data_IF_897286055682
#
_entry.id   IF_897286055682
#
_cell.length_a   1.000
_cell.length_b   1.000
_cell.length_c   1.000
_cell.angle_alpha   90.00
_cell.angle_beta   90.00
_cell.angle_gamma   90.00
#
_symmetry.space_group_name_H-M   'P 1'
#
loop_
_entity.id
_entity.type
_entity.pdbx_description
1 polymer ?
#
# COMPACT_ATOMS: atom_id res chain seq x y z
N UNK A 1 -0.12 -64.63 -40.15
CA UNK A 1 -1.74 -64.02 -40.58
C UNK A 1 -1.54 -62.13 -40.16
N UNK A 2 -1.74 -61.67 -41.37
CA UNK A 2 -2.00 -60.07 -41.60
C UNK A 2 -3.00 -59.49 -40.52
N UNK A 3 -3.04 -58.06 -40.35
CA UNK A 3 -3.70 -57.33 -40.61
C UNK A 3 -3.82 -56.15 -39.36
N UNK A 4 -3.07 -55.30 -39.20
CA UNK A 4 -3.73 -53.58 -39.93
C UNK A 4 -4.46 -52.95 -39.04
N UNK A 5 -4.59 -51.96 -38.23
CA UNK A 5 -5.86 -50.93 -38.01
C UNK A 5 -4.90 -50.00 -37.24
N UNK A 6 -4.44 -49.12 -38.18
CA UNK A 6 -4.50 -47.77 -38.14
C UNK A 6 -5.18 -46.70 -37.30
N UNK A 7 -4.82 -45.94 -36.86
CA UNK A 7 -5.12 -44.83 -36.11
C UNK A 7 -6.79 -44.19 -36.11
N UNK A 8 -7.21 -43.78 -35.17
CA UNK A 8 -8.00 -42.16 -35.09
C UNK A 8 -7.09 -40.86 -34.03
N UNK A 9 -6.54 -40.16 -34.74
CA UNK A 9 -6.32 -38.80 -34.10
C UNK A 9 -7.73 -38.54 -33.48
N UNK A 10 -7.43 -38.03 -32.32
CA UNK A 10 -8.60 -37.21 -31.25
C UNK A 10 -7.44 -35.93 -31.01
N UNK A 11 -7.38 -34.75 -31.96
CA UNK A 11 -7.33 -33.43 -32.08
C UNK A 11 -7.94 -33.06 -30.45
N UNK A 12 -7.46 -33.29 -29.33
CA UNK A 12 -7.92 -31.93 -28.36
C UNK A 12 -7.06 -30.84 -28.38
N UNK A 13 -7.55 -29.52 -29.28
CA UNK A 13 -7.44 -28.16 -28.97
C UNK A 13 -8.04 -27.96 -28.05
N UNK A 14 -7.56 -27.30 -26.84
CA UNK A 14 -8.15 -26.47 -25.81
C UNK A 14 -7.47 -25.96 -24.52
N UNK A 15 -7.17 -24.83 -25.00
CA UNK A 15 -6.77 -23.85 -23.78
C UNK A 15 -5.51 -23.70 -23.05
N UNK A 16 -4.72 -22.60 -23.21
CA UNK A 16 -3.54 -22.53 -22.47
C UNK A 16 -3.80 -22.00 -21.37
N UNK A 17 -2.99 -22.31 -20.02
CA UNK A 17 -3.53 -21.56 -18.58
C UNK A 17 -3.04 -20.72 -18.26
N UNK A 18 -3.68 -19.22 -19.20
CA UNK A 18 -2.78 -18.04 -18.91
C UNK A 18 -4.50 -17.03 -19.02
N UNK A 19 -4.99 -17.23 -18.32
CA UNK A 19 -5.86 -16.56 -17.68
C UNK A 19 -6.56 -16.57 -16.52
N UNK A 20 -5.54 -16.75 -15.16
CA UNK A 20 -6.20 -16.08 -13.65
C UNK A 20 -5.03 -15.49 -13.20
N UNK A 21 -4.53 -14.38 -14.00
CA UNK A 21 -3.82 -12.99 -13.40
C UNK A 21 -5.78 -13.23 -12.30
N UNK A 22 -5.94 -13.35 -11.42
CA UNK A 22 -6.53 -12.18 -10.62
C UNK A 22 -6.74 -10.88 -10.57
N UNK A 23 -7.59 -10.70 -11.47
CA UNK A 23 -7.57 -8.37 -10.91
C UNK A 23 -8.80 -8.79 -9.87
N UNK A 24 -7.90 -8.95 -8.94
CA UNK A 24 -8.88 -8.60 -7.82
C UNK A 24 -9.05 -7.49 -7.30
N UNK A 25 -9.96 -6.77 -7.32
CA UNK A 25 -10.37 -5.13 -7.36
C UNK A 25 -9.80 -4.88 -6.12
N UNK A 26 -8.63 -4.31 -6.21
CA UNK A 26 -7.70 -3.62 -5.07
C UNK A 26 -8.50 -2.55 -4.51
N UNK A 27 -9.06 -2.61 -3.35
CA UNK A 27 -9.16 -1.40 -2.73
C UNK A 27 -8.45 -0.44 -3.12
N UNK A 28 -9.31 0.79 -3.49
CA UNK A 28 -8.10 1.89 -3.89
C UNK A 28 -7.85 2.48 -2.74
N UNK A 29 -8.10 2.16 -1.76
CA UNK A 29 -7.87 2.83 -0.28
C UNK A 29 -6.41 2.26 -0.23
N UNK A 30 -6.77 0.55 -0.12
CA UNK A 30 -5.18 0.17 0.64
C UNK A 30 -3.91 0.05 -1.01
N UNK A 31 -4.67 0.40 -1.98
CA UNK A 31 -3.52 0.94 -3.08
C UNK A 31 -2.78 2.36 -3.10
N UNK A 32 -3.64 3.49 -2.02
CA UNK A 32 -3.19 4.26 -1.93
C UNK A 32 -2.35 4.55 -0.99
N UNK A 33 -2.51 3.90 0.33
CA UNK A 33 -1.54 3.47 1.29
C UNK A 33 -0.11 3.03 1.01
N UNK A 34 -0.27 1.78 0.26
CA UNK A 34 1.43 1.01 -0.17
C UNK A 34 1.96 1.86 -1.17
N UNK A 35 0.95 3.00 -1.84
CA UNK A 35 2.04 4.16 -2.97
C UNK A 35 2.34 4.75 -1.90
N UNK A 36 2.06 5.03 -0.75
CA UNK A 36 2.22 6.09 0.26
C UNK A 36 3.92 5.63 0.89
N UNK A 37 3.18 4.32 1.76
CA UNK A 37 4.63 3.87 2.21
C UNK A 37 5.78 4.05 1.03
N UNK A 38 5.54 3.11 0.49
CA UNK A 38 6.72 2.75 -0.66
C UNK A 38 7.33 3.92 -1.13
N UNK A 39 7.02 5.39 -1.60
CA UNK A 39 7.08 6.72 -1.26
C UNK A 39 8.10 7.19 -0.41
N UNK A 40 7.34 6.92 0.94
CA UNK A 40 8.03 7.68 2.16
C UNK A 40 9.29 6.88 2.62
N UNK A 41 9.22 5.45 2.11
CA UNK A 41 10.40 4.22 2.42
C UNK A 41 11.68 5.32 3.16
N UNK A 42 12.31 5.62 1.28
CA UNK A 42 13.58 6.30 1.64
C UNK A 42 13.77 7.95 2.52
N UNK A 43 12.63 8.44 2.87
CA UNK A 43 12.87 9.50 3.72
C UNK A 43 12.58 8.57 5.54
N UNK A 44 12.64 7.71 5.67
CA UNK A 44 12.37 6.40 6.71
C UNK A 44 14.24 6.46 7.63
N UNK A 45 13.73 6.84 8.93
CA UNK A 45 14.88 5.96 9.63
C UNK A 45 15.06 5.10 9.76
N UNK A 46 15.86 4.03 10.56
CA UNK A 46 16.66 2.95 11.20
C UNK A 46 15.20 2.58 12.59
N UNK A 47 13.76 2.58 12.72
CA UNK A 47 13.05 2.43 13.77
C UNK A 47 12.52 1.49 13.39
N UNK A 48 12.73 0.34 14.62
CA UNK A 48 12.02 -0.90 14.47
C UNK A 48 10.62 -1.02 14.19
N UNK A 49 9.97 -1.85 13.41
CA UNK A 49 8.67 -1.63 13.52
C UNK A 49 7.87 -3.67 13.80
N UNK A 50 7.14 -3.08 14.82
CA UNK A 50 6.23 -4.20 15.10
C UNK A 50 5.05 -4.37 14.24
N UNK A 51 5.53 -5.96 13.91
CA UNK A 51 4.38 -7.07 13.15
C UNK A 51 3.17 -6.55 13.49
N UNK A 52 2.47 -6.32 14.59
CA UNK A 52 1.07 -5.93 15.18
C UNK A 52 1.47 -4.36 15.55
N UNK A 53 1.95 -3.64 14.69
CA UNK A 53 1.80 -2.09 14.99
C UNK A 53 0.41 -1.87 14.21
N UNK A 54 -0.36 -0.85 14.35
CA UNK A 54 -1.23 0.35 14.11
C UNK A 54 -1.35 1.22 14.00
N UNK A 55 -0.76 2.36 13.79
CA UNK A 55 -1.10 3.86 13.56
C UNK A 55 -1.88 4.31 12.63
N UNK A 56 -2.48 5.11 13.88
CA UNK A 56 -3.57 6.21 12.75
C UNK A 56 -3.05 7.53 12.38
N UNK A 57 -3.05 8.30 11.10
CA UNK A 57 -2.77 9.47 11.08
C UNK A 57 -3.96 10.46 10.48
N UNK A 58 -4.31 11.75 10.85
CA UNK A 58 -4.91 12.70 10.05
C UNK A 58 -4.32 12.89 9.60
N UNK A 59 -4.21 13.37 8.07
CA UNK A 59 -3.27 13.69 7.16
C UNK A 59 -3.79 14.97 6.49
N UNK A 60 -3.37 16.31 6.39
CA UNK A 60 -4.08 17.16 5.73
C UNK A 60 -3.01 17.49 4.14
N UNK A 61 -3.32 17.52 3.39
CA UNK A 61 -2.52 17.98 2.01
C UNK A 61 -2.79 19.12 1.11
N UNK A 62 -2.24 20.23 0.48
CA UNK A 62 -2.54 21.24 -0.52
C UNK A 62 -2.99 20.34 -1.35
N UNK A 63 -3.38 21.77 -2.31
CA UNK A 63 -3.64 21.05 -4.17
C UNK A 63 -2.57 20.23 -5.07
N UNK A 64 -1.18 20.55 -4.55
CA UNK A 64 -0.60 20.30 -5.26
C UNK A 64 0.53 19.00 -4.47
N UNK A 65 -0.49 18.32 -3.59
CA UNK A 65 -0.06 17.10 -2.83
C UNK A 65 1.07 17.20 -1.55
N UNK A 66 1.51 18.42 -1.27
CA UNK A 66 2.59 18.88 -0.46
C UNK A 66 1.61 18.41 0.86
N UNK A 67 2.30 17.75 2.04
CA UNK A 67 1.48 17.43 3.28
C UNK A 67 1.78 18.73 3.95
N UNK A 68 1.10 19.48 4.42
CA UNK A 68 0.79 20.78 5.10
C UNK A 68 0.74 20.17 6.90
N UNK A 69 -0.18 19.02 7.64
CA UNK A 69 -0.16 18.67 8.51
C UNK A 69 -0.13 17.13 9.01
N UNK A 70 0.18 16.47 10.02
CA UNK A 70 0.27 15.29 10.26
C UNK A 70 -0.21 14.97 11.78
N UNK A 71 -1.24 14.32 12.35
CA UNK A 71 -1.73 14.44 13.68
C UNK A 71 -2.18 12.69 13.86
N UNK A 72 -1.77 12.69 15.11
CA UNK A 72 -2.15 11.17 15.67
C UNK A 72 -3.84 10.96 15.19
N UNK A 73 -4.82 10.44 14.80
CA UNK A 73 -6.22 10.11 14.77
C UNK A 73 -6.47 9.42 16.19
N UNK A 74 -7.25 10.44 17.49
CA UNK A 74 -8.07 9.55 18.16
C UNK A 74 -9.08 8.96 18.27
N UNK A 75 -8.77 8.19 17.15
CA UNK A 75 -10.54 7.27 17.17
C UNK A 75 -10.54 6.15 17.59
N UNK A 76 -9.13 5.97 17.99
CA UNK A 76 -9.29 5.01 18.95
C UNK A 76 -8.49 4.95 20.56
N UNK A 77 -8.59 3.91 21.30
CA UNK A 77 -7.99 3.95 22.41
C UNK A 77 -6.34 5.17 22.20
N UNK A 78 -5.17 5.79 23.03
CA UNK A 78 -4.36 6.60 22.84
C UNK A 78 -3.34 5.42 22.12
N UNK A 79 -2.41 6.27 21.42
CA UNK A 79 -1.42 5.31 20.69
C UNK A 79 -0.48 4.73 22.15
N UNK A 80 -0.13 3.51 21.74
CA UNK A 80 0.68 2.84 22.43
C UNK A 80 1.81 3.40 22.69
N UNK A 81 2.30 3.52 23.88
CA UNK A 81 3.61 4.23 23.96
C UNK A 81 5.01 4.20 23.22
N UNK A 82 4.85 2.24 23.21
CA UNK A 82 5.90 1.82 22.31
C UNK A 82 6.13 2.20 21.05
N UNK A 83 5.14 2.40 20.08
CA UNK A 83 4.95 2.53 18.80
C UNK A 83 5.10 4.25 19.06
N UNK A 84 4.96 5.27 19.88
CA UNK A 84 5.49 6.62 19.80
C UNK A 84 7.02 6.64 18.95
N UNK A 85 8.17 6.19 19.24
CA UNK A 85 9.41 6.34 17.89
C UNK A 85 8.63 6.06 16.49
N UNK A 86 8.17 5.24 16.03
CA UNK A 86 7.74 4.43 14.63
C UNK A 86 6.48 6.04 14.36
N UNK A 87 6.03 6.46 14.96
CA UNK A 87 4.90 7.22 14.69
C UNK A 87 5.50 8.83 14.85
N UNK A 88 6.53 9.04 15.20
CA UNK A 88 7.62 10.73 14.53
C UNK A 88 8.40 10.14 13.71
N UNK A 89 8.94 8.60 13.40
CA UNK A 89 9.63 8.74 12.13
C UNK A 89 8.74 9.09 11.42
N UNK A 90 7.35 7.93 10.76
CA UNK A 90 6.83 8.23 9.73
C UNK A 90 6.20 9.65 9.31
N UNK A 91 6.12 10.60 10.37
CA UNK A 91 5.77 11.75 10.56
C UNK A 91 6.40 12.55 10.03
N UNK A 92 7.81 12.50 10.06
CA UNK A 92 9.02 12.77 9.95
C UNK A 92 9.36 12.69 8.05
N UNK A 93 8.99 11.63 8.11
CA UNK A 93 9.34 10.98 6.42
C UNK A 93 8.28 11.45 5.77
N UNK A 94 7.01 11.46 6.04
CA UNK A 94 5.95 12.60 5.35
C UNK A 94 5.61 13.98 4.97
N UNK A 95 6.93 14.23 6.06
CA UNK A 95 7.25 16.05 5.97
C UNK A 95 8.64 16.52 4.98
N UNK A 96 9.42 14.91 5.00
CA UNK A 96 10.48 15.26 4.13
C UNK A 96 11.11 16.23 2.89
N UNK A 97 11.09 17.07 2.67
CA UNK A 97 11.14 17.70 1.49
C UNK A 97 11.68 16.85 0.66
N UNK A 98 12.40 15.82 0.57
CA UNK A 98 12.92 14.62 -0.65
C UNK A 98 11.67 14.08 -1.27
N UNK A 99 10.91 13.47 0.14
CA UNK A 99 10.04 12.79 -0.22
C UNK A 99 8.36 13.76 -0.52
N UNK A 100 8.67 14.87 -0.70
CA UNK A 100 7.53 15.87 -1.34
C UNK A 100 7.70 16.59 -2.84
N UNK A 101 6.52 16.86 -3.14
CA UNK A 101 5.19 16.87 -3.19
C UNK A 101 5.14 15.10 -3.39
N UNK A 102 3.48 14.83 -2.46
CA UNK A 102 3.46 12.83 -2.61
C UNK A 102 2.90 12.60 -4.15
N UNK A 103 3.09 11.24 -4.39
CA UNK A 103 3.09 10.80 -5.88
C UNK A 103 1.17 10.51 -5.80
N UNK A 104 0.79 11.22 -5.47
CA UNK A 104 -0.92 11.28 -5.94
C UNK A 104 -1.39 12.23 -6.92
N UNK A 105 -2.78 11.41 -7.52
CA UNK A 105 -3.24 12.00 -8.71
C UNK A 105 -3.99 13.58 -7.57
N UNK A 106 -4.92 13.86 -8.39
CA UNK A 106 -5.57 14.90 -7.90
C UNK A 106 -6.81 14.46 -7.17
N UNK A 107 -7.30 13.64 -8.19
CA UNK A 107 -8.22 12.80 -7.11
C UNK A 107 -7.86 12.40 -5.73
N UNK A 108 -6.81 11.05 -6.00
CA UNK A 108 -6.52 10.95 -4.77
C UNK A 108 -5.86 11.94 -3.68
N UNK A 109 -5.83 13.31 -4.08
CA UNK A 109 -5.08 14.32 -2.95
C UNK A 109 -6.51 15.02 -2.16
N UNK A 110 -7.37 14.96 -3.42
CA UNK A 110 -8.68 15.37 -2.92
C UNK A 110 -9.69 14.35 -1.38
N UNK A 111 -9.11 13.38 -1.88
CA UNK A 111 -9.84 12.00 -1.23
C UNK A 111 -8.62 12.13 -0.03
N UNK A 112 -7.50 12.67 0.00
CA UNK A 112 -6.39 12.25 0.89
C UNK A 112 -6.41 13.55 1.93
N UNK A 113 -7.30 14.69 1.18
CA UNK A 113 -6.92 15.81 2.35
C UNK A 113 -7.99 15.50 3.88
N UNK A 114 -7.28 15.35 4.82
CA UNK A 114 -8.14 15.46 6.23
C UNK A 114 -9.00 14.35 6.18
N UNK A 115 -8.35 13.33 5.84
CA UNK A 115 -8.75 11.71 6.14
C UNK A 115 -7.77 11.15 7.14
N UNK A 116 -8.23 9.78 7.12
CA UNK A 116 -7.42 8.99 8.35
C UNK A 116 -6.70 8.13 7.42
N UNK A 117 -5.27 8.02 7.41
CA UNK A 117 -4.76 7.00 7.03
C UNK A 117 -4.39 5.78 7.99
N UNK A 118 -4.57 4.64 8.02
CA UNK A 118 -4.12 3.65 8.50
C UNK A 118 -3.22 2.99 8.13
N UNK A 119 -1.81 2.75 8.95
CA UNK A 119 -0.30 2.26 8.79
C UNK A 119 -0.50 1.07 9.61
N UNK A 120 -0.32 -0.34 9.26
CA UNK A 120 -0.06 -1.64 9.59
C UNK A 120 1.59 -2.03 9.89
N UNK A 121 1.61 -2.41 10.71
CA UNK A 121 3.33 -2.66 10.82
C UNK A 121 3.64 -3.82 9.56
N UNK A 122 2.84 -4.61 9.41
CA UNK A 122 2.80 -5.78 8.26
C UNK A 122 3.27 -4.96 6.91
N UNK A 123 2.62 -3.90 6.74
CA UNK A 123 2.73 -3.16 5.62
C UNK A 123 4.15 -2.56 5.38
N UNK A 124 4.45 -1.96 6.57
CA UNK A 124 5.81 -1.08 6.67
C UNK A 124 7.01 -2.23 6.56
N UNK A 125 6.83 -3.10 6.80
CA UNK A 125 7.39 -3.85 7.17
C UNK A 125 7.86 -4.10 5.35
N UNK A 126 7.18 -4.01 4.59
CA UNK A 126 7.54 -4.97 3.07
C UNK A 126 8.27 -3.93 2.49
N UNK A 127 8.36 -2.61 2.51
CA UNK A 127 8.45 -1.69 1.92
C UNK A 127 10.26 -1.19 1.68
#
# INVERSE_FOLDING_TARGET
MRRHALALLALLPFLPPAARAQDVPRDPSAQLIDTLIHHIAPCRGDVPVPPDAVLEFEVQVDAAGRVLAVRPAYRRPPMRQELRPLYEDLRRALFDPRCGPLPLSRPQILLLNRSILVFYGSALRRS
#
